data_IF_952462678574
#
_entry.id   IF_952462678574
#
_cell.length_a   1.000
_cell.length_b   1.000
_cell.length_c   1.000
_cell.angle_alpha   90.00
_cell.angle_beta   90.00
_cell.angle_gamma   90.00
#
_symmetry.space_group_name_H-M   'P 1'
#
loop_
_entity.id
_entity.type
_entity.pdbx_description
1 polymer ?
#
# COMPACT_ATOMS: atom_id res chain seq x y z
N UNK A 1 3.25 -1.75 -23.66
CA UNK A 1 4.40 -1.31 -23.25
C UNK A 1 4.14 0.49 -23.30
N UNK A 2 3.43 1.25 -22.07
CA UNK A 2 3.23 2.35 -22.16
C UNK A 2 3.93 3.62 -22.52
N UNK A 3 3.40 5.04 -23.02
CA UNK A 3 4.52 5.86 -23.44
C UNK A 3 5.89 5.64 -22.18
N UNK A 4 7.12 5.94 -22.61
CA UNK A 4 8.75 6.12 -21.79
C UNK A 4 8.26 7.15 -20.99
N UNK A 5 7.21 8.33 -21.67
CA UNK A 5 7.89 9.75 -21.25
C UNK A 5 6.80 10.46 -20.78
N UNK A 6 6.45 11.29 -20.07
CA UNK A 6 5.22 12.16 -19.52
C UNK A 6 5.23 13.12 -20.75
N UNK A 7 3.71 13.44 -21.15
CA UNK A 7 3.59 14.53 -21.88
C UNK A 7 1.98 15.28 -21.49
N UNK A 8 2.24 16.58 -21.62
CA UNK A 8 1.03 17.02 -20.98
C UNK A 8 0.14 17.17 -21.69
N UNK A 9 -1.30 16.73 -20.69
CA UNK A 9 -2.33 17.18 -21.63
C UNK A 9 -2.99 18.09 -21.86
N UNK A 10 -3.20 18.70 -22.71
CA UNK A 10 -4.38 19.60 -23.19
C UNK A 10 -5.40 19.57 -22.22
N UNK A 11 -5.36 20.89 -21.51
CA UNK A 11 -6.44 21.28 -20.34
C UNK A 11 -7.44 22.32 -21.21
N UNK A 12 -8.47 22.15 -21.03
CA UNK A 12 -9.50 23.69 -21.79
C UNK A 12 -9.70 24.43 -20.10
N UNK A 13 -8.72 25.68 -20.26
CA UNK A 13 -9.10 26.68 -18.78
C UNK A 13 -11.04 26.99 -18.76
N UNK A 14 -10.90 26.15 -17.27
CA UNK A 14 -12.15 26.68 -16.98
C UNK A 14 -12.42 28.04 -15.68
N UNK A 15 -13.13 28.89 -15.34
CA UNK A 15 -12.96 29.34 -14.09
C UNK A 15 -13.16 28.67 -12.95
N UNK A 16 -12.69 29.08 -11.72
CA UNK A 16 -12.98 28.50 -10.27
C UNK A 16 -14.22 28.08 -10.20
N UNK A 17 -14.60 27.08 -9.39
CA UNK A 17 -15.78 26.69 -9.01
C UNK A 17 -16.35 27.88 -8.61
N UNK A 18 -17.55 28.47 -8.05
CA UNK A 18 -18.36 29.32 -6.90
C UNK A 18 -18.30 30.35 -7.39
N UNK A 19 -17.56 30.99 -8.53
CA UNK A 19 -17.15 32.38 -9.02
C UNK A 19 -18.48 33.15 -9.85
N UNK A 20 -18.87 32.42 -10.88
CA UNK A 20 -20.20 32.27 -11.59
C UNK A 20 -21.19 31.25 -11.48
N UNK A 21 -22.46 31.62 -11.43
CA UNK A 21 -23.62 30.89 -11.27
C UNK A 21 -24.15 30.54 -12.63
N UNK A 22 -24.16 29.33 -13.41
CA UNK A 22 -24.75 28.89 -14.33
C UNK A 22 -23.46 29.11 -14.92
N UNK A 23 -21.98 28.83 -14.50
CA UNK A 23 -20.79 28.96 -15.84
C UNK A 23 -20.89 27.61 -16.64
N UNK A 24 -20.95 27.53 -17.78
CA UNK A 24 -21.03 26.72 -19.01
C UNK A 24 -19.54 25.72 -18.76
N UNK A 25 -19.23 25.02 -18.10
CA UNK A 25 -17.97 23.93 -17.42
C UNK A 25 -17.52 23.32 -19.19
N UNK A 26 -16.53 23.83 -19.57
CA UNK A 26 -16.15 22.41 -20.65
C UNK A 26 -15.63 21.32 -19.89
N UNK A 27 -16.00 20.34 -20.66
CA UNK A 27 -15.67 18.44 -19.85
C UNK A 27 -14.40 18.47 -20.87
N UNK A 28 -13.72 17.50 -20.82
CA UNK A 28 -12.79 16.59 -21.90
C UNK A 28 -13.21 15.41 -21.16
N UNK A 29 -12.86 14.12 -21.99
CA UNK A 29 -12.50 12.88 -21.76
C UNK A 29 -11.23 12.54 -22.57
N UNK A 30 -10.76 11.33 -21.96
CA UNK A 30 -9.81 10.68 -22.69
C UNK A 30 -9.41 9.18 -22.01
N UNK A 31 -9.34 8.29 -22.93
CA UNK A 31 -8.96 6.98 -22.76
C UNK A 31 -7.64 6.67 -22.29
N UNK A 32 -7.94 5.74 -21.07
CA UNK A 32 -6.43 5.32 -20.32
C UNK A 32 -6.14 4.12 -20.75
N UNK A 33 -5.13 4.15 -21.54
CA UNK A 33 -4.76 2.61 -21.68
C UNK A 33 -3.71 1.60 -20.69
N UNK A 34 -3.36 0.61 -20.28
CA UNK A 34 -3.50 -0.45 -19.12
C UNK A 34 -1.90 0.50 -19.27
N UNK A 35 -1.57 0.76 -17.95
CA UNK A 35 -0.26 0.85 -17.38
C UNK A 35 0.02 2.37 -17.69
N UNK A 36 -0.76 3.00 -18.26
CA UNK A 36 -1.08 4.56 -18.76
C UNK A 36 -1.02 5.22 -16.72
N UNK A 37 -0.58 6.29 -16.55
CA UNK A 37 -1.10 6.81 -15.15
C UNK A 37 -1.05 8.45 -15.48
N UNK A 38 -1.51 9.12 -14.49
CA UNK A 38 -2.54 9.82 -14.56
C UNK A 38 -1.29 11.18 -13.01
N UNK A 39 -0.86 12.23 -13.59
CA UNK A 39 -0.26 12.91 -12.59
C UNK A 39 -1.04 14.41 -12.32
N UNK A 40 -1.57 14.39 -11.38
CA UNK A 40 -2.36 16.19 -11.23
C UNK A 40 -1.98 16.75 -9.87
N UNK A 41 -1.45 17.67 -10.38
CA UNK A 41 -1.20 19.12 -8.94
C UNK A 41 -1.43 20.01 -9.00
N UNK A 42 -1.14 21.02 -7.99
CA UNK A 42 -1.77 22.19 -8.07
C UNK A 42 -0.33 22.80 -8.65
N UNK A 43 -0.41 24.61 -9.09
CA UNK A 43 0.67 25.36 -9.26
C UNK A 43 2.04 25.83 -8.36
N UNK A 44 1.64 25.26 -7.10
CA UNK A 44 2.68 25.28 -5.87
C UNK A 44 3.37 24.13 -6.14
N UNK A 45 3.88 23.50 -7.24
CA UNK A 45 4.28 22.68 -8.06
C UNK A 45 5.39 23.07 -8.94
N UNK A 46 5.23 23.54 -10.02
CA UNK A 46 5.69 23.68 -11.09
C UNK A 46 6.29 25.34 -10.73
N UNK A 47 5.57 26.13 -9.93
CA UNK A 47 5.96 27.64 -9.41
C UNK A 47 6.41 27.64 -8.61
N UNK A 48 7.12 26.36 -7.83
CA UNK A 48 8.24 26.12 -6.62
C UNK A 48 9.60 27.11 -6.56
N UNK A 49 9.53 27.85 -5.96
CA UNK A 49 10.65 29.08 -6.16
C UNK A 49 12.51 28.35 -5.18
N UNK A 50 12.86 28.86 -5.87
CA UNK A 50 14.94 28.52 -5.07
C UNK A 50 14.53 30.20 -4.71
N UNK A 51 16.11 29.98 -3.66
CA UNK A 51 16.38 31.36 -3.35
C UNK A 51 16.76 32.40 -4.14
N UNK A 52 16.47 32.37 -5.42
CA UNK A 52 16.97 33.26 -6.07
C UNK A 52 15.94 33.76 -7.62
N UNK A 53 14.62 33.43 -6.79
CA UNK A 53 13.18 33.04 -7.54
C UNK A 53 12.92 33.01 -8.67
N UNK A 54 13.84 31.80 -9.14
CA UNK A 54 13.80 30.82 -10.63
C UNK A 54 12.78 29.83 -9.65
N UNK A 55 11.57 29.80 -10.80
CA UNK A 55 10.50 27.88 -10.59
C UNK A 55 11.26 27.42 -11.37
N UNK A 56 10.30 25.94 -10.26
CA UNK A 56 11.16 24.77 -10.84
C UNK A 56 10.63 24.10 -12.33
N UNK A 57 9.53 24.48 -12.65
CA UNK A 57 8.55 24.77 -14.00
C UNK A 57 8.63 23.19 -14.57
N UNK A 58 7.89 23.37 -15.60
CA UNK A 58 7.01 22.34 -16.23
C UNK A 58 8.38 21.18 -16.98
N UNK A 59 9.60 22.04 -17.26
CA UNK A 59 10.84 20.73 -18.05
C UNK A 59 11.09 20.33 -16.75
N UNK A 60 11.04 20.47 -15.36
CA UNK A 60 11.77 19.60 -14.45
C UNK A 60 10.79 18.47 -13.71
N UNK A 61 9.47 18.66 -14.04
CA UNK A 61 8.18 18.07 -13.73
C UNK A 61 8.39 17.16 -14.95
N UNK A 62 8.37 17.34 -15.90
CA UNK A 62 8.13 16.49 -16.92
C UNK A 62 9.74 15.25 -17.16
N UNK A 63 10.89 16.11 -16.56
CA UNK A 63 11.64 14.95 -16.43
C UNK A 63 12.23 13.96 -15.51
N UNK A 64 11.11 14.28 -14.28
CA UNK A 64 11.07 13.58 -13.16
C UNK A 64 10.12 12.44 -12.86
N UNK A 65 8.69 12.85 -13.93
CA UNK A 65 7.91 11.97 -13.78
C UNK A 65 8.41 10.69 -15.15
N UNK A 66 8.42 9.51 -14.61
CA UNK A 66 8.89 8.46 -15.10
C UNK A 66 7.65 6.96 -15.30
N UNK A 67 7.13 6.95 -16.31
CA UNK A 67 6.19 5.77 -16.41
C UNK A 67 6.17 4.22 -15.70
N UNK A 68 7.70 3.75 -15.55
CA UNK A 68 8.10 3.14 -15.12
C UNK A 68 8.16 2.92 -13.18
N UNK A 69 8.24 3.76 -12.55
CA UNK A 69 8.22 3.50 -11.42
C UNK A 69 6.59 3.07 -10.60
N UNK A 70 6.80 2.28 -9.44
CA UNK A 70 5.55 2.39 -8.36
C UNK A 70 5.27 3.36 -8.32
N UNK A 71 3.91 3.44 -8.02
CA UNK A 71 3.21 5.45 -7.84
C UNK A 71 3.33 5.76 -6.19
N UNK A 72 3.90 5.31 -5.93
CA UNK A 72 4.39 5.98 -4.34
C UNK A 72 5.61 6.18 -4.59
N UNK A 73 6.61 5.74 -5.01
CA UNK A 73 8.06 5.77 -5.28
C UNK A 73 8.05 7.07 -6.79
N UNK A 74 7.45 7.59 -7.69
CA UNK A 74 7.12 8.17 -8.18
C UNK A 74 6.60 9.90 -7.69
N UNK A 75 5.84 9.79 -6.86
CA UNK A 75 5.28 11.08 -5.90
C UNK A 75 6.41 11.26 -5.20
N UNK A 76 7.12 10.32 -4.20
CA UNK A 76 8.33 10.84 -3.94
C UNK A 76 9.72 11.35 -4.68
N UNK A 77 9.72 10.89 -5.86
CA UNK A 77 10.39 11.02 -6.52
C UNK A 77 10.27 12.76 -6.79
N UNK A 78 9.06 13.10 -7.07
CA UNK A 78 8.74 14.61 -7.78
C UNK A 78 9.27 15.19 -6.29
N UNK A 79 8.56 14.95 -5.61
CA UNK A 79 8.75 15.50 -4.16
C UNK A 79 10.03 15.77 -3.56
N UNK A 80 10.78 15.02 -3.86
CA UNK A 80 12.58 15.10 -3.70
C UNK A 80 12.97 16.04 -4.32
N UNK A 81 12.58 15.81 -5.96
CA UNK A 81 13.22 17.16 -6.65
C UNK A 81 12.94 18.53 -6.63
N UNK A 82 11.63 18.62 -6.43
CA UNK A 82 10.91 20.17 -6.01
C UNK A 82 11.69 20.26 -4.48
N UNK A 83 12.01 19.86 -3.39
CA UNK A 83 12.86 19.84 -2.00
C UNK A 83 14.54 20.40 -2.42
N UNK A 84 15.03 19.67 -3.57
CA UNK A 84 16.12 19.65 -3.93
C UNK A 84 16.74 20.81 -4.62
N UNK A 85 15.48 21.08 -4.91
CA UNK A 85 15.21 22.21 -5.68
C UNK A 85 15.22 23.76 -5.13
N UNK A 86 14.22 23.78 -4.10
CA UNK A 86 13.79 24.39 -3.65
C UNK A 86 15.27 25.33 -2.21
N UNK A 87 15.43 23.72 -1.60
CA UNK A 87 16.90 23.99 -0.70
C UNK A 87 15.97 24.83 0.34
N UNK A 88 16.81 25.74 1.33
CA UNK A 88 16.21 26.37 2.43
C UNK A 88 15.49 27.83 2.00
N UNK A 89 14.95 28.03 0.60
CA UNK A 89 14.17 28.86 0.46
C UNK A 89 12.84 28.54 1.30
N UNK A 90 11.47 29.60 1.55
CA UNK A 90 10.61 29.66 1.77
C UNK A 90 9.39 28.64 0.81
N UNK A 91 8.58 27.87 1.41
CA UNK A 91 7.61 27.66 0.46
C UNK A 91 6.54 28.25 -0.07
N UNK A 92 6.64 28.52 -1.35
CA UNK A 92 6.06 29.86 -1.94
C UNK A 92 4.17 29.65 -1.94
N UNK A 93 3.80 28.45 -1.88
CA UNK A 93 2.22 28.39 -2.43
C UNK A 93 2.23 26.39 -1.83
N UNK A 94 1.12 26.39 -1.54
CA UNK A 94 0.21 25.16 -0.94
C UNK A 94 0.55 24.15 -2.33
N UNK A 95 1.59 22.90 -1.97
CA UNK A 95 2.51 21.69 -3.05
C UNK A 95 1.17 20.52 -2.94
N UNK A 96 -0.09 20.37 -3.41
CA UNK A 96 -0.87 18.67 -3.55
C UNK A 96 -0.44 18.12 -5.27
N UNK A 97 -0.21 16.99 -4.55
CA UNK A 97 0.39 16.07 -6.31
C UNK A 97 -0.84 15.04 -5.51
N UNK A 98 -1.38 13.87 -6.88
CA UNK A 98 -1.84 12.99 -7.11
C UNK A 98 -1.74 12.60 -8.16
N UNK A 99 -1.02 11.25 -7.77
CA UNK A 99 -0.69 10.13 -9.23
C UNK A 99 -0.99 8.84 -8.87
N UNK A 100 -2.09 8.64 -9.78
CA UNK A 100 -2.75 7.22 -10.27
C UNK A 100 -2.52 6.57 -11.51
N UNK A 101 -2.23 5.36 -11.77
CA UNK A 101 -1.95 4.35 -13.07
C UNK A 101 -3.26 3.19 -13.22
N UNK A 102 -3.67 3.51 -14.17
CA UNK A 102 -4.79 2.76 -14.69
C UNK A 102 -4.21 1.15 -14.89
N UNK A 103 -3.95 -0.44 -14.25
CA UNK A 103 -3.66 -0.87 -14.36
C UNK A 103 -4.34 -2.14 -15.41
N UNK A 104 -5.52 -1.52 -15.80
CA UNK A 104 -6.49 -2.82 -16.77
C UNK A 104 -6.75 -3.97 -16.14
N UNK A 105 -6.80 -4.07 -14.57
CA UNK A 105 -6.96 -5.25 -14.15
C UNK A 105 -8.50 -5.27 -14.48
N UNK A 106 -9.19 -6.57 -15.20
CA UNK A 106 -10.22 -6.95 -15.31
C UNK A 106 -11.03 -7.28 -13.67
N UNK A 107 -12.17 -6.56 -13.46
CA UNK A 107 -12.86 -7.19 -12.15
C UNK A 107 -13.02 -8.70 -11.97
N UNK A 108 -12.50 -9.43 -13.35
CA UNK A 108 -12.40 -11.15 -13.17
C UNK A 108 -11.35 -11.60 -12.85
N UNK A 109 -10.00 -10.30 -12.99
CA UNK A 109 -8.73 -10.98 -12.72
C UNK A 109 -8.38 -11.02 -10.89
N UNK A 110 -9.30 -10.64 -10.41
CA UNK A 110 -9.09 -10.64 -8.84
C UNK A 110 -10.18 -11.46 -8.28
N UNK A 111 -9.36 -11.94 -7.14
CA UNK A 111 -10.06 -12.95 -6.32
C UNK A 111 -9.92 -13.08 -5.44
N UNK A 112 -10.86 -12.82 -4.70
CA UNK A 112 -11.14 -12.75 -3.17
C UNK A 112 -11.14 -14.17 -2.59
N UNK A 113 -11.13 -13.97 -1.09
CA UNK A 113 -11.39 -15.66 -0.68
C UNK A 113 -11.30 -15.19 0.72
N UNK A 114 -11.70 -15.65 1.71
CA UNK A 114 -12.45 -15.33 3.20
C UNK A 114 -11.78 -16.64 4.08
N UNK A 115 -11.52 -16.38 5.22
CA UNK A 115 -11.68 -17.63 5.86
C UNK A 115 -11.75 -16.98 7.54
N UNK A 116 -12.77 -17.32 8.07
CA UNK A 116 -13.40 -16.71 9.49
C UNK A 116 -13.16 -17.89 10.44
N UNK A 117 -11.59 -17.11 12.02
CA UNK A 117 -11.52 -18.40 12.90
C UNK A 117 -11.82 -17.82 14.05
N UNK A 118 -12.50 -18.83 14.98
CA UNK A 118 -12.32 -18.35 16.00
C UNK A 118 -11.56 -18.28 16.76
N UNK A 119 -10.84 -17.05 17.91
CA UNK A 119 -9.89 -17.94 18.67
C UNK A 119 -9.77 -18.43 19.54
N UNK A 120 -9.40 -19.65 18.61
CA UNK A 120 -9.10 -21.01 19.36
C UNK A 120 -8.11 -21.67 18.40
N UNK A 121 -6.66 -21.93 19.10
CA UNK A 121 -5.30 -21.73 18.75
C UNK A 121 -5.37 -23.59 17.95
N UNK A 122 -6.37 -24.27 18.34
CA UNK A 122 -6.46 -25.74 17.64
C UNK A 122 -7.30 -25.37 15.64
N UNK A 123 -7.89 -23.96 15.20
CA UNK A 123 -8.27 -23.56 14.02
C UNK A 123 -7.11 -23.28 13.47
N UNK A 124 -6.01 -22.88 13.64
CA UNK A 124 -4.94 -22.70 12.93
C UNK A 124 -4.89 -23.70 11.95
N UNK A 125 -4.85 -24.64 12.30
CA UNK A 125 -4.70 -25.56 11.12
C UNK A 125 -5.58 -25.89 9.96
N UNK A 126 -6.31 -24.79 9.70
CA UNK A 126 -7.12 -24.71 8.65
C UNK A 126 -6.75 -23.49 7.38
N UNK A 127 -5.84 -22.96 8.48
CA UNK A 127 -4.92 -21.72 7.35
C UNK A 127 -3.91 -22.58 6.26
N UNK A 128 -3.65 -23.71 6.49
CA UNK A 128 -2.63 -24.50 5.52
C UNK A 128 -3.78 -25.11 4.51
N UNK A 129 -5.02 -25.32 4.84
CA UNK A 129 -6.06 -25.69 3.44
C UNK A 129 -6.51 -24.50 2.82
N UNK A 130 -6.52 -23.76 3.83
CA UNK A 130 -6.63 -22.05 3.02
C UNK A 130 -5.66 -22.10 1.90
N UNK A 131 -4.41 -21.99 2.61
CA UNK A 131 -3.56 -20.76 1.95
C UNK A 131 -3.07 -22.48 0.33
N UNK A 132 -2.95 -23.64 0.75
CA UNK A 132 -3.40 -24.15 -0.62
C UNK A 132 -4.35 -24.41 -1.33
N UNK A 133 -5.74 -23.53 -1.32
CA UNK A 133 -6.42 -23.53 -2.62
C UNK A 133 -5.91 -21.99 -2.76
N UNK A 134 -5.68 -20.70 -2.87
CA UNK A 134 -5.06 -19.92 -2.75
C UNK A 134 -3.79 -19.89 -3.48
N UNK A 135 -2.53 -21.05 -3.71
CA UNK A 135 -1.49 -20.83 -3.97
C UNK A 135 -1.74 -21.78 -5.34
N UNK A 136 -3.29 -22.56 -5.25
CA UNK A 136 -3.50 -23.62 -6.62
C UNK A 136 -4.21 -22.66 -7.90
N UNK A 137 -4.73 -21.24 -7.38
CA UNK A 137 -5.19 -20.41 -7.97
C UNK A 137 -4.06 -19.24 -8.64
N UNK A 138 -3.44 -19.02 -7.40
CA UNK A 138 -2.27 -18.17 -7.65
C UNK A 138 -0.89 -18.61 -8.61
N UNK A 139 -0.68 -19.87 -8.85
CA UNK A 139 0.14 -20.87 -9.51
C UNK A 139 1.62 -20.57 -8.30
N UNK A 140 2.04 -20.65 -7.18
CA UNK A 140 2.48 -20.01 -6.30
C UNK A 140 3.58 -21.51 -6.63
N UNK A 141 4.61 -21.25 -6.39
CA UNK A 141 5.68 -22.76 -5.84
C UNK A 141 5.36 -23.40 -4.43
N UNK A 142 6.19 -24.43 -4.02
CA UNK A 142 5.90 -24.68 -2.85
C UNK A 142 6.53 -23.73 -1.26
N UNK A 143 7.63 -23.02 -1.90
CA UNK A 143 9.04 -22.41 -0.97
C UNK A 143 7.98 -21.73 -1.09
N UNK A 144 7.87 -20.54 -1.52
CA UNK A 144 7.07 -19.71 -1.40
C UNK A 144 5.24 -19.54 -0.32
N UNK A 145 4.68 -20.79 -0.96
CA UNK A 145 3.46 -21.27 -0.52
C UNK A 145 3.80 -21.86 1.33
N UNK A 146 4.71 -22.86 1.45
CA UNK A 146 5.22 -22.55 3.30
C UNK A 146 5.74 -21.13 3.71
N UNK A 147 6.25 -20.52 3.07
CA UNK A 147 6.47 -18.90 3.59
C UNK A 147 6.03 -18.17 3.96
N UNK A 148 4.77 -18.43 3.24
CA UNK A 148 3.44 -17.35 2.98
C UNK A 148 2.73 -18.04 4.39
N UNK A 149 2.58 -19.61 4.19
CA UNK A 149 1.77 -20.39 5.65
C UNK A 149 2.33 -20.08 6.80
N UNK A 150 3.80 -19.52 7.08
CA UNK A 150 4.48 -19.90 8.30
C UNK A 150 3.73 -18.19 8.73
N UNK A 151 4.07 -16.97 7.80
CA UNK A 151 3.61 -15.82 7.97
C UNK A 151 2.40 -15.02 8.49
N UNK A 152 1.30 -16.07 7.93
CA UNK A 152 -0.39 -16.11 8.08
C UNK A 152 -0.52 -17.12 9.61
N UNK A 153 0.44 -18.13 9.87
CA UNK A 153 0.21 -18.58 11.23
C UNK A 153 0.71 -17.95 12.27
N UNK A 154 1.78 -17.26 12.23
CA UNK A 154 2.46 -16.39 13.25
C UNK A 154 1.56 -15.05 13.60
N UNK A 155 1.16 -14.49 12.44
CA UNK A 155 0.07 -13.27 12.34
C UNK A 155 -1.36 -13.58 12.76
N UNK A 156 -2.17 -14.44 12.97
CA UNK A 156 -2.97 -14.90 13.23
C UNK A 156 -3.29 -16.01 14.48
N UNK A 157 -1.57 -16.65 14.91
CA UNK A 157 -2.00 -17.21 16.31
C UNK A 157 -1.31 -15.88 16.98
N UNK A 158 -1.09 -14.63 16.71
CA UNK A 158 -0.80 -13.62 17.45
C UNK A 158 -2.02 -13.32 18.13
N UNK A 159 -3.45 -12.73 16.94
CA UNK A 159 -4.16 -12.15 17.36
C UNK A 159 -5.01 -13.47 18.24
N UNK A 160 -4.93 -14.88 18.15
CA UNK A 160 -6.04 -15.84 18.97
C UNK A 160 -5.46 -15.69 20.32
N UNK A 161 -4.28 -15.81 20.73
CA UNK A 161 -3.46 -15.55 21.50
C UNK A 161 -3.61 -14.41 22.57
N UNK A 162 -3.39 -13.34 22.07
CA UNK A 162 -3.24 -11.95 22.68
C UNK A 162 -4.19 -10.88 21.95
N UNK A 163 -4.90 -11.01 21.38
CA UNK A 163 -6.09 -9.95 21.03
C UNK A 163 -7.29 -10.09 22.18
N UNK A 164 -7.51 -11.21 22.57
CA UNK A 164 -8.74 -11.15 23.41
C UNK A 164 -8.59 -11.44 24.91
N UNK A 165 -9.29 -10.97 26.06
CA UNK A 165 -8.89 -11.44 26.96
C UNK A 165 -9.78 -12.85 27.21
N UNK A 166 -8.82 -13.92 28.29
CA UNK A 166 -8.83 -14.97 28.70
C UNK A 166 -10.39 -15.93 28.37
N UNK A 167 -11.09 -16.61 28.19
CA UNK A 167 -13.02 -16.86 28.42
C UNK A 167 -13.64 -15.71 27.41
N UNK A 168 -13.44 -14.82 26.77
CA UNK A 168 -13.90 -14.26 25.50
C UNK A 168 -14.00 -14.82 24.37
N UNK A 169 -15.17 -15.14 23.73
CA UNK A 169 -15.32 -15.36 22.93
C UNK A 169 -14.98 -14.00 21.48
N UNK A 170 -13.85 -14.71 20.54
CA UNK A 170 -13.80 -13.69 19.31
C UNK A 170 -13.36 -13.92 17.95
N UNK A 171 -13.33 -13.53 16.96
CA UNK A 171 -13.17 -14.01 15.49
C UNK A 171 -12.02 -13.20 15.19
N UNK A 172 -11.35 -13.81 13.63
CA UNK A 172 -10.22 -13.73 13.11
C UNK A 172 -10.33 -13.85 11.25
N UNK A 173 -11.18 -12.37 11.29
CA UNK A 173 -11.46 -12.47 9.66
C UNK A 173 -10.39 -12.25 8.99
N UNK A 174 -9.74 -13.48 8.05
CA UNK A 174 -8.28 -13.92 7.17
C UNK A 174 -8.90 -13.13 5.75
N UNK A 175 -8.88 -12.26 5.13
CA UNK A 175 -9.05 -11.90 3.36
C UNK A 175 -7.53 -12.01 3.02
N UNK A 176 -7.83 -12.70 1.59
CA UNK A 176 -7.12 -12.27 0.49
C UNK A 176 -7.46 -12.18 -0.43
N UNK A 177 -6.55 -10.49 -1.15
CA UNK A 177 -7.01 -10.66 -2.87
C UNK A 177 -5.61 -10.97 -3.92
N UNK A 178 -5.62 -12.00 -4.04
CA UNK A 178 -5.23 -12.49 -5.53
C UNK A 178 -5.50 -11.49 -6.57
N UNK A 179 -4.38 -11.09 -7.21
CA UNK A 179 -3.91 -10.27 -8.66
C UNK A 179 -2.87 -11.18 -9.34
N UNK A 180 -3.26 -10.71 -10.10
CA UNK A 180 -1.64 -11.30 -11.68
C UNK A 180 -0.59 -11.36 -10.93
N UNK A 181 0.24 -10.24 -9.88
CA UNK A 181 1.10 -9.67 -9.55
C UNK A 181 1.31 -9.64 -8.17
N UNK A 182 0.68 -9.82 -7.14
CA UNK A 182 0.52 -9.68 -6.17
C UNK A 182 -0.70 -10.29 -5.04
N UNK A 183 -0.13 -10.87 -4.05
CA UNK A 183 -0.81 -11.65 -2.68
C UNK A 183 -1.08 -10.44 -1.64
N UNK A 184 -2.20 -9.71 -1.30
CA UNK A 184 -2.87 -9.18 -0.50
C UNK A 184 -3.14 -9.65 0.55
N UNK A 185 -2.86 -10.04 1.78
CA UNK A 185 -3.45 -10.92 2.95
C UNK A 185 -4.26 -9.47 4.03
N UNK A 186 -5.39 -9.97 4.25
CA UNK A 186 -6.00 -8.76 5.47
C UNK A 186 -6.39 -9.83 6.50
N UNK A 187 -5.85 -9.48 7.82
CA UNK A 187 -6.53 -10.32 9.34
C UNK A 187 -7.02 -9.23 10.21
N UNK A 188 -8.30 -9.59 9.59
CA UNK A 188 -9.21 -7.92 10.98
C UNK A 188 -9.78 -9.12 12.15
N UNK A 189 -9.80 -8.16 13.59
CA UNK A 189 -10.13 -9.00 14.78
C UNK A 189 -10.56 -7.68 15.75
N UNK A 190 -11.78 -7.92 16.57
CA UNK A 190 -12.30 -6.84 17.26
C UNK A 190 -11.74 -6.77 18.97
N UNK A 191 -10.32 -7.33 19.03
CA UNK A 191 -9.77 -7.62 20.17
C UNK A 191 -9.32 -5.98 20.67
N UNK A 192 -8.14 -6.58 21.34
CA UNK A 192 -7.60 -4.94 22.64
C UNK A 192 -6.78 -4.60 20.95
N UNK A 193 -6.61 -2.84 20.97
CA UNK A 193 -5.34 -2.37 20.08
C UNK A 193 -4.09 -3.36 20.34
N UNK A 194 -3.40 -3.28 19.44
CA UNK A 194 -2.15 -3.99 19.09
C UNK A 194 -1.66 -4.00 17.40
N UNK A 195 -0.78 -2.73 17.74
CA UNK A 195 0.53 -2.72 16.24
C UNK A 195 1.45 -3.31 16.53
N UNK A 196 1.43 -4.47 15.77
CA UNK A 196 2.48 -5.04 15.40
C UNK A 196 3.40 -4.61 14.33
N UNK A 197 3.40 -3.42 13.82
CA UNK A 197 4.61 -2.97 12.84
C UNK A 197 5.15 -1.94 14.11
N UNK A 198 4.99 -1.05 15.24
CA UNK A 198 5.45 -0.62 16.08
C UNK A 198 6.47 -1.44 16.86
N UNK A 199 6.36 -2.50 16.80
CA UNK A 199 7.66 -3.66 17.90
C UNK A 199 8.83 -3.35 17.10
N UNK A 200 9.89 -2.87 18.12
CA UNK A 200 11.31 -2.76 17.55
C UNK A 200 11.90 -4.24 17.19
N UNK A 201 12.62 -4.11 15.93
CA UNK A 201 13.15 -5.16 15.55
C UNK A 201 14.28 -6.23 16.55
N UNK A 202 13.37 -7.19 16.24
CA UNK A 202 14.23 -8.56 17.41
C UNK A 202 15.76 -8.70 17.03
N UNK A 203 16.05 -8.02 18.30
CA UNK A 203 18.05 -8.41 18.23
C UNK A 203 18.11 -10.05 17.73
N UNK A 204 18.28 -10.43 16.70
CA UNK A 204 18.61 -12.44 16.10
C UNK A 204 19.99 -12.25 16.51
N UNK A 205 20.92 -11.31 16.97
CA UNK A 205 22.37 -11.20 17.80
C UNK A 205 22.15 -12.11 19.32
N UNK A 206 21.34 -11.96 19.83
CA UNK A 206 21.01 -12.43 21.44
C UNK A 206 21.16 -14.02 21.02
N UNK A 207 21.47 -14.65 22.34
CA UNK A 207 20.75 -16.00 21.98
C UNK A 207 19.61 -16.49 22.55
N UNK A 208 19.11 -17.90 22.11
CA UNK A 208 17.72 -17.79 22.16
C UNK A 208 17.26 -17.96 23.59
N UNK A 209 18.23 -17.92 24.58
CA UNK A 209 17.69 -18.08 26.50
C UNK A 209 17.31 -16.37 26.43
N UNK A 210 18.06 -15.37 25.71
CA UNK A 210 18.06 -14.05 26.11
C UNK A 210 16.89 -13.30 25.34
N UNK A 211 16.43 -13.78 24.51
CA UNK A 211 15.03 -12.82 23.72
C UNK A 211 14.43 -12.29 24.39
N UNK A 212 13.62 -12.00 23.92
CA UNK A 212 12.39 -11.34 24.57
C UNK A 212 11.18 -12.30 24.07
N UNK A 213 10.08 -12.62 24.60
CA UNK A 213 9.19 -13.78 24.14
C UNK A 213 7.99 -12.63 23.25
N UNK A 214 8.12 -12.89 22.25
CA UNK A 214 7.21 -12.32 20.73
C UNK A 214 7.25 -11.23 19.85
N UNK A 215 8.83 -11.05 19.92
CA UNK A 215 8.99 -10.24 18.97
C UNK A 215 9.80 -11.33 17.51
N UNK A 216 9.58 -12.40 17.65
CA UNK A 216 10.37 -13.25 16.44
C UNK A 216 9.43 -13.58 15.24
N UNK A 217 7.87 -13.57 16.00
CA UNK A 217 6.91 -13.87 14.63
C UNK A 217 6.92 -12.53 14.07
N UNK A 218 6.46 -11.60 14.24
CA UNK A 218 6.66 -10.16 13.62
C UNK A 218 7.67 -10.29 12.99
N UNK A 219 8.99 -10.31 13.19
CA UNK A 219 10.07 -10.16 12.18
C UNK A 219 9.46 -11.20 11.26
N UNK A 220 9.62 -12.82 11.37
CA UNK A 220 9.54 -13.41 10.57
C UNK A 220 8.64 -12.79 9.06
N UNK A 221 7.15 -12.33 10.10
CA UNK A 221 6.20 -11.77 8.98
C UNK A 221 6.85 -10.47 8.52
N UNK A 222 7.44 -9.69 8.75
CA UNK A 222 7.66 -8.70 7.68
C UNK A 222 8.99 -9.13 6.59
N UNK A 223 10.02 -10.06 7.59
CA UNK A 223 10.89 -10.94 6.28
C UNK A 223 10.09 -11.43 5.00
N UNK A 224 9.19 -12.09 5.27
CA UNK A 224 8.47 -12.63 4.31
C UNK A 224 7.65 -11.96 3.48
N UNK A 225 7.02 -11.34 3.77
CA UNK A 225 6.18 -9.97 3.49
C UNK A 225 6.89 -8.55 2.89
N UNK A 226 6.32 -8.11 1.51
CA UNK A 226 7.02 -7.30 0.91
C UNK A 226 6.91 -5.70 1.82
N UNK A 227 5.73 -5.92 1.93
CA UNK A 227 4.88 -4.88 3.03
C UNK A 227 3.87 -5.06 3.86
N UNK A 228 4.15 -4.45 5.24
CA UNK A 228 2.99 -4.90 6.72
C UNK A 228 2.33 -3.77 6.88
N UNK A 229 1.30 -3.29 6.68
CA UNK A 229 1.08 -2.08 7.53
C UNK A 229 -0.32 -2.43 8.85
N UNK A 230 -0.25 -1.86 9.74
CA UNK A 230 -1.60 -1.52 10.98
C UNK A 230 -2.36 -0.80 10.35
N UNK A 231 -3.77 -0.41 10.59
CA UNK A 231 -4.65 0.38 11.36
C UNK A 231 -5.37 0.00 12.04
N UNK A 232 -6.31 0.79 12.41
CA UNK A 232 -7.18 0.43 13.50
C UNK A 232 -8.63 1.74 13.01
N UNK A 233 -9.52 0.46 13.13
CA UNK A 233 -10.64 1.62 11.85
C UNK A 233 -11.92 0.82 12.84
N UNK A 234 -12.98 1.80 13.23
CA UNK A 234 -13.99 1.06 13.93
C UNK A 234 -14.05 0.12 14.52
N UNK A 235 -13.19 0.17 15.89
CA UNK A 235 -12.99 -0.80 16.80
C UNK A 235 -12.69 -1.87 16.49
N UNK A 236 -11.80 -2.12 15.19
CA UNK A 236 -11.14 -3.17 14.73
C UNK A 236 -9.77 -3.00 14.32
N UNK A 237 -9.20 -4.23 14.81
CA UNK A 237 -7.73 -4.37 14.15
C UNK A 237 -7.33 -4.63 13.01
N UNK A 238 -6.76 -3.89 11.87
CA UNK A 238 -7.02 -4.46 10.66
C UNK A 238 -4.91 -4.85 10.15
N UNK A 239 -4.29 -5.66 9.86
CA UNK A 239 -3.03 -5.93 9.67
C UNK A 239 -3.40 -6.29 7.97
N UNK A 240 -2.81 -5.50 7.77
CA UNK A 240 -2.70 -5.88 5.72
C UNK A 240 -1.08 -6.13 5.55
N UNK A 241 -1.17 -7.42 4.54
CA UNK A 241 0.28 -7.86 4.02
C UNK A 241 0.21 -8.50 2.69
N UNK A 242 1.33 -7.67 2.05
CA UNK A 242 1.46 -7.68 0.81
C UNK A 242 2.39 -8.68 0.15
N UNK A 243 2.61 -9.28 -0.48
CA UNK A 243 3.69 -10.02 -1.44
C UNK A 243 3.55 -9.71 -2.46
N UNK A 244 4.56 -9.88 -3.37
CA UNK A 244 4.56 -9.58 -4.70
C UNK A 244 5.00 -10.88 -5.16
N UNK A 245 4.28 -11.26 -6.91
CA UNK A 245 4.40 -12.75 -7.13
C UNK A 245 5.30 -12.40 -8.46
N UNK A 246 6.05 -11.11 -8.83
CA UNK A 246 7.27 -10.73 -9.82
C UNK A 246 8.42 -10.60 -9.12
#
# INVERSE_FOLDING_TARGET
MGPETAEQLPVTPNIPLGVMEGFPFAEQEMDLKAGMGLFLYTDGLNEAEDSEHNQFGMERVMAVLNGKLPVTAQVEKVQSAVWSFVGDAPQSDDLTMLYFRYLNESPTDVVERHLILHNDIRQISELAGFLSGIAAVAKLDSTLTNSLNLALEEAVSNVIMYAYPAGQDGTVDIGVLIRRDTLQFSIVDGGKPFDPTAAPEADVSLGVEDRPIGGLGIFLVRKIMDSVRYERLDARNILTMTKNLL
#
